data_IF_166871789721
#
_entry.id   IF_166871789721
#
_cell.length_a   1.000
_cell.length_b   1.000
_cell.length_c   1.000
_cell.angle_alpha   90.00
_cell.angle_beta   90.00
_cell.angle_gamma   90.00
#
_symmetry.space_group_name_H-M   'P 1'
#
loop_
_entity.id
_entity.type
_entity.pdbx_description
1 polymer ?
#
# COMPACT_ATOMS: atom_id res chain seq x y z
N UNK A 1 53.30 -20.52 -45.55
CA UNK A 1 53.12 -20.00 -43.80
C UNK A 1 53.45 -18.55 -43.26
N UNK A 2 51.94 -18.03 -43.32
CA UNK A 2 52.17 -17.04 -42.28
C UNK A 2 50.70 -15.82 -41.71
N UNK A 3 49.99 -16.96 -41.06
CA UNK A 3 49.26 -16.43 -40.74
C UNK A 3 49.04 -14.92 -39.69
N UNK A 4 48.42 -14.13 -41.08
CA UNK A 4 48.08 -13.03 -40.54
C UNK A 4 46.51 -12.84 -39.83
N UNK A 5 46.65 -13.08 -38.82
CA UNK A 5 44.86 -12.92 -37.70
C UNK A 5 45.53 -11.63 -37.62
N UNK A 6 44.21 -10.36 -38.24
CA UNK A 6 43.76 -9.69 -38.27
C UNK A 6 43.81 -9.24 -36.84
N UNK A 7 44.33 -8.17 -36.45
CA UNK A 7 43.39 -7.45 -35.00
C UNK A 7 42.09 -7.31 -34.84
N UNK A 8 41.74 -7.55 -35.89
CA UNK A 8 40.03 -6.95 -35.73
C UNK A 8 39.19 -8.19 -35.28
N UNK A 9 39.89 -9.76 -35.04
CA UNK A 9 39.19 -10.43 -34.46
C UNK A 9 39.28 -10.36 -32.65
N UNK A 10 40.10 -9.41 -31.96
CA UNK A 10 40.22 -9.18 -30.64
C UNK A 10 39.02 -8.20 -30.56
N UNK A 11 38.82 -7.54 -31.09
CA UNK A 11 38.07 -6.33 -30.57
C UNK A 11 36.62 -6.87 -30.41
N UNK A 12 36.00 -7.40 -31.34
CA UNK A 12 34.49 -8.21 -31.09
C UNK A 12 34.35 -8.88 -29.66
N UNK A 13 35.53 -9.82 -29.68
CA UNK A 13 34.98 -10.47 -28.17
C UNK A 13 34.95 -9.53 -26.61
N UNK A 14 35.73 -8.24 -27.11
CA UNK A 14 35.67 -7.62 -25.88
C UNK A 14 33.98 -6.69 -25.41
N UNK A 15 32.82 -6.66 -26.22
CA UNK A 15 31.75 -6.36 -25.94
C UNK A 15 30.75 -7.13 -25.30
N UNK A 16 31.14 -8.80 -25.53
CA UNK A 16 30.41 -9.75 -24.91
C UNK A 16 29.90 -9.97 -23.75
N UNK A 17 31.26 -9.11 -22.88
CA UNK A 17 31.22 -9.74 -21.31
C UNK A 17 31.01 -8.55 -20.49
N UNK A 18 30.29 -7.39 -20.66
CA UNK A 18 29.81 -6.41 -20.39
C UNK A 18 28.45 -6.35 -19.65
N UNK A 19 27.94 -7.96 -19.99
CA UNK A 19 26.45 -7.86 -19.91
C UNK A 19 25.87 -8.24 -18.00
N UNK A 20 24.92 -7.15 -17.81
CA UNK A 20 24.32 -7.67 -17.32
C UNK A 20 24.61 -8.13 -15.74
N UNK A 21 25.38 -7.63 -15.09
CA UNK A 21 25.47 -8.07 -13.16
C UNK A 21 24.66 -6.48 -12.83
N UNK A 22 23.27 -6.69 -13.60
CA UNK A 22 22.36 -5.95 -12.54
C UNK A 22 21.98 -6.70 -11.27
N UNK A 23 23.03 -6.72 -9.96
CA UNK A 23 22.22 -7.29 -8.66
C UNK A 23 21.15 -6.80 -8.92
N UNK A 24 20.11 -7.63 -8.87
CA UNK A 24 18.72 -7.23 -8.47
C UNK A 24 18.55 -6.75 -7.01
N UNK A 25 18.52 -5.34 -6.90
CA UNK A 25 18.40 -4.92 -5.47
C UNK A 25 17.50 -6.30 -4.83
N UNK A 26 17.69 -6.50 -3.49
CA UNK A 26 16.52 -7.47 -3.01
C UNK A 26 15.53 -6.58 -2.23
N UNK A 27 14.36 -7.14 -3.20
CA UNK A 27 13.27 -6.52 -3.02
C UNK A 27 12.96 -6.12 -1.54
N UNK A 28 13.20 -4.64 -0.89
CA UNK A 28 12.63 -4.20 0.04
C UNK A 28 11.32 -4.79 0.62
N UNK A 29 11.89 -5.27 1.82
CA UNK A 29 10.52 -6.09 2.69
C UNK A 29 10.13 -4.10 3.45
N UNK A 30 9.09 -3.18 2.83
CA UNK A 30 9.09 -2.05 3.46
C UNK A 30 8.58 -2.15 4.75
N UNK A 31 8.09 -3.47 5.42
CA UNK A 31 7.49 -3.57 6.93
C UNK A 31 8.13 -4.87 7.29
N UNK A 32 9.08 -5.16 8.05
CA UNK A 32 10.03 -6.43 8.43
C UNK A 32 8.48 -7.28 9.39
N UNK A 33 8.15 -6.48 10.04
CA UNK A 33 6.32 -7.22 10.77
C UNK A 33 5.55 -6.58 10.86
N UNK A 34 4.76 -6.39 9.10
CA UNK A 34 3.54 -5.34 9.10
C UNK A 34 2.21 -5.76 10.23
N UNK A 35 2.06 -7.03 11.00
CA UNK A 35 1.24 -7.01 11.53
C UNK A 35 1.38 -6.76 12.96
N UNK A 36 2.36 -6.49 13.27
CA UNK A 36 3.28 -5.86 14.39
C UNK A 36 2.93 -4.48 14.17
N UNK A 37 3.12 -3.88 13.32
CA UNK A 37 3.41 -2.36 13.44
C UNK A 37 2.03 -2.00 13.24
N UNK A 38 0.80 -2.95 12.27
CA UNK A 38 -0.52 -2.53 12.33
C UNK A 38 -0.68 -2.51 13.55
N UNK A 39 -0.79 -3.82 14.08
CA UNK A 39 -1.67 -3.77 15.89
C UNK A 39 -0.90 -2.11 16.42
N UNK A 40 0.15 -2.25 16.67
CA UNK A 40 0.77 -0.79 17.36
C UNK A 40 -0.21 -0.05 17.14
N UNK A 41 -0.38 0.45 15.76
CA UNK A 41 -1.09 1.60 15.39
C UNK A 41 -2.87 1.51 15.64
N UNK A 42 -3.33 0.32 15.68
CA UNK A 42 -4.72 0.37 16.06
C UNK A 42 -5.08 -0.26 17.22
N UNK A 43 -4.55 -1.38 17.54
CA UNK A 43 -5.00 -2.23 18.81
C UNK A 43 -5.54 -1.65 20.21
N UNK A 44 -5.21 -0.53 20.50
CA UNK A 44 -5.71 0.25 21.31
C UNK A 44 -6.55 1.99 21.32
N UNK A 45 -7.25 2.11 19.82
CA UNK A 45 -7.92 3.03 19.95
C UNK A 45 -9.58 2.70 20.01
N UNK A 46 -9.49 3.52 20.99
CA UNK A 46 -11.08 3.38 21.46
C UNK A 46 -12.17 4.00 20.19
N UNK A 47 -11.99 4.02 19.41
CA UNK A 47 -13.00 4.09 18.44
C UNK A 47 -13.04 2.52 17.11
N UNK A 48 -12.23 1.54 17.82
CA UNK A 48 -12.78 0.64 16.73
C UNK A 48 -13.00 -0.97 17.65
N UNK A 49 -13.73 -1.97 17.59
CA UNK A 49 -14.43 -3.06 18.09
C UNK A 49 -14.55 -3.90 16.49
N UNK A 50 -13.28 -4.60 16.65
CA UNK A 50 -13.13 -5.73 15.67
C UNK A 50 -14.00 -6.67 15.88
N UNK A 51 -14.56 -7.44 14.74
CA UNK A 51 -15.39 -8.32 14.58
C UNK A 51 -14.75 -9.78 15.34
N UNK A 52 -14.80 -10.57 16.13
CA UNK A 52 -13.77 -11.63 17.05
C UNK A 52 -12.55 -11.13 17.51
N UNK A 53 -12.73 -9.97 17.50
CA UNK A 53 -11.62 -9.13 18.26
C UNK A 53 -10.05 -9.62 17.66
N UNK A 54 -10.28 -9.71 16.44
CA UNK A 54 -9.48 -10.07 15.13
C UNK A 54 -8.79 -8.60 14.30
N UNK A 55 -8.33 -7.57 14.69
CA UNK A 55 -7.84 -6.63 13.78
C UNK A 55 -7.07 -6.70 12.51
N UNK A 56 -6.11 -8.04 12.97
CA UNK A 56 -5.14 -8.44 11.37
C UNK A 56 -6.23 -8.68 10.72
N UNK A 57 -7.26 -9.71 11.04
CA UNK A 57 -8.03 -10.08 9.81
C UNK A 57 -9.06 -9.40 9.29
N UNK A 58 -9.45 -8.49 10.06
CA UNK A 58 -9.95 -7.17 9.49
C UNK A 58 -9.67 -6.72 8.62
N UNK A 59 -8.13 -6.24 9.02
CA UNK A 59 -6.64 -5.13 7.85
C UNK A 59 -6.75 -6.21 6.45
N UNK A 60 -6.37 -7.25 6.84
CA UNK A 60 -6.74 -8.24 5.70
C UNK A 60 -7.87 -8.51 4.59
N UNK A 61 -8.83 -8.18 5.56
CA UNK A 61 -10.35 -8.37 4.52
C UNK A 61 -10.23 -6.76 3.96
N UNK A 62 -9.67 -5.72 4.63
CA UNK A 62 -9.82 -4.62 3.55
C UNK A 62 -8.30 -4.32 2.46
N UNK A 63 -7.81 -5.01 2.79
CA UNK A 63 -6.59 -5.50 1.21
C UNK A 63 -7.15 -6.50 0.18
N UNK A 64 -8.14 -7.25 1.08
CA UNK A 64 -8.97 -7.98 -0.40
C UNK A 64 -9.99 -7.45 -0.74
N UNK A 65 -10.79 -6.31 -0.05
CA UNK A 65 -11.62 -5.26 -1.05
C UNK A 65 -10.74 -4.75 -2.05
N UNK A 66 -9.91 -4.09 -1.39
CA UNK A 66 -9.42 -3.19 -2.61
C UNK A 66 -8.52 -4.11 -3.95
N UNK A 67 -7.84 -5.16 -3.14
CA UNK A 67 -7.79 -6.52 -4.32
C UNK A 67 -8.94 -6.79 -5.43
N UNK A 68 -9.73 -6.80 -4.84
CA UNK A 68 -11.37 -7.21 -5.53
C UNK A 68 -11.80 -6.05 -6.68
N UNK A 69 -11.32 -4.53 -5.85
CA UNK A 69 -11.41 -3.69 -7.04
C UNK A 69 -12.61 -2.70 -6.66
N UNK A 70 -13.24 -2.52 -5.58
CA UNK A 70 -14.05 -2.04 -4.55
C UNK A 70 -13.24 -0.48 -4.37
N UNK A 71 -14.19 0.50 -4.55
CA UNK A 71 -14.14 2.14 -4.55
C UNK A 71 -13.74 2.41 -3.15
N UNK A 72 -12.64 3.20 -3.05
CA UNK A 72 -12.07 4.12 -1.76
C UNK A 72 -14.02 4.39 -1.18
N UNK A 73 -14.77 4.87 -1.53
CA UNK A 73 -16.14 5.64 -0.89
C UNK A 73 -16.67 4.29 -0.36
N UNK A 74 -16.49 3.18 -1.15
CA UNK A 74 -17.55 2.22 -0.11
C UNK A 74 -16.80 1.35 1.08
N UNK A 75 -15.29 1.20 0.69
CA UNK A 75 -14.77 0.51 1.61
C UNK A 75 -15.15 1.83 2.66
N UNK A 76 -14.84 2.95 2.58
CA UNK A 76 -14.84 4.01 3.59
C UNK A 76 -16.06 3.60 4.29
N UNK A 77 -17.30 3.64 3.58
CA UNK A 77 -18.79 3.69 4.10
C UNK A 77 -18.71 2.24 4.69
N UNK A 78 -18.27 1.06 4.43
CA UNK A 78 -18.31 -0.30 4.99
C UNK A 78 -17.49 -0.03 6.65
N UNK A 79 -16.20 0.58 6.44
CA UNK A 79 -15.42 0.76 7.74
C UNK A 79 -16.17 1.17 8.41
N UNK A 80 -16.56 2.68 7.96
CA UNK A 80 -17.63 3.42 8.97
C UNK A 80 -18.73 2.70 10.02
N UNK A 81 -19.10 1.65 9.46
CA UNK A 81 -20.36 1.06 10.04
C UNK A 81 -19.66 -0.04 11.35
N UNK A 82 -18.58 -0.11 11.06
CA UNK A 82 -17.78 -0.69 12.42
C UNK A 82 -16.49 0.16 12.98
N UNK A 83 -16.92 1.39 12.88
CA UNK A 83 -15.68 2.29 13.54
C UNK A 83 -16.96 3.30 14.47
N UNK A 84 -16.77 3.21 15.83
CA UNK A 84 -17.33 3.64 16.62
C UNK A 84 -16.97 4.90 17.41
N UNK A 85 -17.38 6.05 17.40
CA UNK A 85 -18.94 6.86 16.12
C UNK A 85 -18.57 6.71 14.69
N UNK A 86 -19.22 6.38 13.71
CA UNK A 86 -19.24 6.42 13.01
C UNK A 86 -18.37 7.45 12.35
N UNK A 87 -17.15 7.49 12.54
CA UNK A 87 -16.20 8.77 12.38
C UNK A 87 -15.36 8.45 11.46
N UNK A 88 -15.37 9.23 10.46
CA UNK A 88 -14.41 9.44 8.97
C UNK A 88 -13.14 9.56 9.13
N UNK A 89 -12.13 10.16 10.48
CA UNK A 89 -11.11 10.16 10.57
C UNK A 89 -10.32 9.08 11.20
N UNK A 90 -11.26 8.32 11.97
CA UNK A 90 -10.64 6.59 12.25
C UNK A 90 -11.13 5.96 11.20
N UNK A 91 -11.92 5.86 10.99
CA UNK A 91 -12.13 5.01 9.19
C UNK A 91 -11.04 5.19 7.96
N UNK A 92 -10.84 6.23 7.72
CA UNK A 92 -9.90 6.46 6.81
C UNK A 92 -8.25 5.79 7.61
N UNK A 93 -8.16 6.43 9.08
CA UNK A 93 -6.73 5.90 9.32
C UNK A 93 -6.66 4.40 9.70
N UNK A 94 -8.11 3.74 9.95
CA UNK A 94 -8.14 2.23 9.75
C UNK A 94 -7.32 1.42 8.21
N UNK A 95 -8.25 2.39 7.42
CA UNK A 95 -8.04 1.84 5.37
C UNK A 95 -7.06 1.88 4.91
N UNK A 96 -6.41 3.47 5.32
CA UNK A 96 -4.89 3.52 4.92
C UNK A 96 -3.50 3.17 5.68
N UNK A 97 -3.73 2.79 7.02
CA UNK A 97 -2.61 1.44 7.73
C UNK A 97 -2.92 0.49 7.16
N UNK A 98 -3.82 -0.17 7.15
CA UNK A 98 -4.03 -1.27 6.73
C UNK A 98 -3.47 -1.85 4.91
N UNK A 99 -3.46 -0.61 4.20
CA UNK A 99 -3.59 -0.83 2.62
C UNK A 99 -1.91 -0.58 2.96
N UNK A 100 -1.37 0.67 3.66
CA UNK A 100 0.13 1.15 4.14
C UNK A 100 0.76 -0.29 4.31
N UNK A 101 0.89 -0.75 5.62
CA UNK A 101 1.28 -2.00 6.00
C UNK A 101 0.87 -3.01 5.59
N UNK A 102 -0.03 -3.82 5.65
CA UNK A 102 -0.53 -5.12 5.14
C UNK A 102 0.25 -5.56 3.78
N UNK A 103 -0.51 -4.39 2.91
CA UNK A 103 -0.76 -4.82 1.80
C UNK A 103 0.12 -3.58 0.48
N UNK A 104 1.25 -3.56 0.71
CA UNK A 104 1.28 -2.20 -0.03
C UNK A 104 1.74 -1.99 -1.44
N UNK A 105 1.40 -3.71 -2.18
CA UNK A 105 1.74 -3.42 -3.79
C UNK A 105 0.17 -2.98 -4.10
N UNK A 106 -0.89 -2.74 -2.97
CA UNK A 106 -2.19 -2.40 -3.40
C UNK A 106 -2.56 -0.85 -3.40
N UNK A 107 -1.42 -0.31 -2.70
CA UNK A 107 -1.31 1.41 -2.22
C UNK A 107 -1.82 2.04 -3.08
N UNK A 108 -1.75 2.05 -4.77
CA UNK A 108 -1.72 2.62 -5.98
C UNK A 108 -3.28 2.42 -6.49
N UNK A 109 -3.57 1.57 -6.30
CA UNK A 109 -5.34 1.37 -6.43
C UNK A 109 -6.10 1.98 -5.26
N UNK A 110 -5.45 1.97 -4.13
CA UNK A 110 -6.61 2.57 -3.53
C UNK A 110 -6.31 4.05 -3.88
N UNK A 111 -5.05 4.33 -4.10
CA UNK A 111 -4.96 6.29 -4.10
C UNK A 111 -5.55 6.20 -5.50
N UNK A 112 -5.40 5.21 -6.51
CA UNK A 112 -6.51 5.54 -7.46
C UNK A 112 -8.17 5.94 -7.65
N UNK A 113 -9.04 4.55 -6.53
CA UNK A 113 -9.77 4.93 -6.62
C UNK A 113 -10.28 5.76 -5.32
N UNK A 114 -9.25 6.55 -4.74
CA UNK A 114 -9.81 7.56 -4.15
C UNK A 114 -9.99 9.18 -4.50
N UNK A 115 -9.62 9.23 -5.93
CA UNK A 115 -9.33 10.53 -6.73
C UNK A 115 -11.08 10.87 -6.69
N UNK A 116 -10.92 12.21 -6.23
CA UNK A 116 -12.16 13.31 -6.39
C UNK A 116 -13.06 12.68 -4.91
N UNK A 117 -12.95 12.09 -4.11
CA UNK A 117 -13.32 11.57 -2.62
C UNK A 117 -13.14 12.72 -1.81
N UNK A 118 -14.77 13.17 -1.76
CA UNK A 118 -14.67 14.12 -0.44
C UNK A 118 -15.79 13.41 0.78
N UNK A 119 -14.86 13.51 2.02
CA UNK A 119 -15.43 12.71 2.92
C UNK A 119 -17.48 13.66 3.51
N UNK A 120 -18.25 13.01 3.80
CA UNK A 120 -19.73 13.89 4.10
C UNK A 120 -19.58 15.00 4.95
N UNK A 121 -20.27 15.61 4.62
CA UNK A 121 -20.57 17.39 5.48
C UNK A 121 -20.61 16.97 6.86
N UNK A 122 -19.82 17.89 7.25
CA UNK A 122 -19.38 17.55 8.66
C UNK A 122 -18.89 16.77 9.66
N UNK A 123 -18.01 15.71 9.12
CA UNK A 123 -16.88 15.13 9.09
C UNK A 123 -15.89 15.08 8.09
N UNK A 124 -15.67 16.36 7.86
CA UNK A 124 -14.33 16.98 7.33
C UNK A 124 -13.44 17.14 8.36
N UNK A 125 -12.24 16.53 7.95
CA UNK A 125 -10.93 16.69 9.53
C UNK A 125 -11.24 18.10 9.89
N UNK A 126 -10.64 17.69 11.05
CA UNK A 126 -11.34 19.06 11.94
C UNK A 126 -9.91 20.33 11.93
N UNK A 127 -10.39 21.19 11.26
CA UNK A 127 -8.79 22.20 10.07
C UNK A 127 -9.65 22.39 8.99
N UNK A 128 -10.23 21.31 8.00
CA UNK A 128 -11.32 22.13 6.89
C UNK A 128 -12.35 23.23 7.62
N UNK A 129 -11.87 24.69 6.64
CA UNK A 129 -13.23 25.20 6.87
C UNK A 129 -14.52 25.02 6.22
N UNK A 130 -15.80 24.38 7.11
CA UNK A 130 -16.70 23.94 6.29
C UNK A 130 -17.29 24.89 5.14
N UNK A 131 -17.56 24.62 3.58
CA UNK A 131 -17.96 25.29 3.16
C UNK A 131 -19.38 26.42 3.01
N UNK A 132 -18.92 27.69 3.65
CA UNK A 132 -20.07 28.63 3.61
C UNK A 132 -20.12 28.51 2.14
#
# INVERSE_FOLDING_TARGET
MKRRVSVAAIIVSAVAVGGVSGAVAPRAQAKPAPEVEYMYNVAVRRHYNFPNNDAIGYGYGICGKVTGGEGYPQIMGDVKNDVTPNDEFAANYLVSYAVDILCPAQIWQLRNSAQGYRPPPGQEYFGSPGAE
#
